data_IF_032100424154
#
_entry.id   IF_032100424154
#
_cell.length_a   1.000
_cell.length_b   1.000
_cell.length_c   1.000
_cell.angle_alpha   90.00
_cell.angle_beta   90.00
_cell.angle_gamma   90.00
#
_symmetry.space_group_name_H-M   'P 1'
#
loop_
_entity.id
_entity.type
_entity.pdbx_description
1 polymer ?
#
# COMPACT_ATOMS: atom_id res chain seq x y z
N UNK A 1 9.72 45.07 20.16
CA UNK A 1 8.22 44.89 19.61
C UNK A 1 7.74 44.83 18.24
N UNK A 2 9.09 45.69 17.56
CA UNK A 2 8.95 45.89 15.89
C UNK A 2 10.03 44.18 15.64
N UNK A 3 10.83 43.60 16.12
CA UNK A 3 11.17 42.10 16.51
C UNK A 3 10.59 41.22 16.18
N UNK A 4 9.80 40.89 17.65
CA UNK A 4 8.84 40.02 17.49
C UNK A 4 7.85 39.48 16.45
N UNK A 5 7.47 40.63 16.01
CA UNK A 5 6.49 41.08 14.63
C UNK A 5 6.66 40.07 13.70
N UNK A 6 8.03 40.32 13.29
CA UNK A 6 9.05 39.78 12.21
C UNK A 6 9.40 38.74 12.29
N UNK A 7 9.63 38.20 13.44
CA UNK A 7 9.85 36.63 13.50
C UNK A 7 8.62 35.66 13.51
N UNK A 8 7.63 35.61 14.10
CA UNK A 8 6.30 35.61 13.51
C UNK A 8 5.89 35.38 12.53
N UNK A 9 5.73 36.73 11.46
CA UNK A 9 5.64 36.81 10.27
C UNK A 9 6.45 35.57 9.48
N UNK A 10 7.87 35.45 9.12
CA UNK A 10 8.74 34.54 8.61
C UNK A 10 8.66 32.52 9.04
N UNK A 11 8.03 33.18 10.63
CA UNK A 11 8.00 31.29 10.97
C UNK A 11 6.41 31.00 9.89
N UNK A 12 5.62 31.65 10.53
CA UNK A 12 3.93 31.31 9.44
C UNK A 12 3.79 30.95 8.09
N UNK A 13 4.72 31.87 7.15
CA UNK A 13 5.45 31.68 5.97
C UNK A 13 6.24 30.08 5.24
N UNK A 14 7.02 29.97 6.30
CA UNK A 14 8.06 28.84 5.98
C UNK A 14 6.98 27.70 6.49
N UNK A 15 6.28 27.64 7.83
CA UNK A 15 5.27 26.12 7.59
C UNK A 15 4.40 25.86 6.43
N UNK A 16 3.66 27.10 6.15
CA UNK A 16 2.74 26.87 4.74
C UNK A 16 3.68 26.36 3.67
N UNK A 17 4.70 26.51 3.05
CA UNK A 17 5.44 26.21 2.17
C UNK A 17 5.91 24.89 2.52
N UNK A 18 6.30 24.34 3.23
CA UNK A 18 6.78 23.15 3.55
C UNK A 18 5.28 22.23 3.75
N UNK A 19 4.34 22.65 4.37
CA UNK A 19 2.93 21.59 4.49
C UNK A 19 2.78 21.44 2.65
N UNK A 20 2.63 22.47 1.94
CA UNK A 20 2.40 22.20 0.39
C UNK A 20 2.71 21.69 -0.67
N UNK A 21 4.33 21.29 -0.22
CA UNK A 21 5.11 20.55 -0.67
C UNK A 21 4.98 18.67 -0.20
N UNK A 22 4.52 18.64 0.98
CA UNK A 22 4.66 17.71 1.88
C UNK A 22 3.26 16.83 1.16
N UNK A 23 2.14 17.79 0.76
CA UNK A 23 0.64 17.54 0.34
C UNK A 23 0.61 17.06 -1.07
N UNK A 24 1.62 17.74 -1.85
CA UNK A 24 1.93 17.49 -3.41
C UNK A 24 2.67 15.92 -3.33
N UNK A 25 3.68 16.07 -2.56
CA UNK A 25 4.24 14.11 -2.70
C UNK A 25 3.08 13.57 -2.03
N UNK A 26 2.57 13.35 -1.12
CA UNK A 26 1.61 12.77 -0.60
C UNK A 26 0.42 12.44 -2.24
N UNK A 27 -0.10 13.49 -2.88
CA UNK A 27 -1.08 12.96 -4.07
C UNK A 27 -0.47 12.11 -5.30
N UNK A 28 0.90 12.90 -5.44
CA UNK A 28 1.42 12.33 -6.32
C UNK A 28 2.17 10.93 -5.74
N UNK A 29 2.68 10.55 -4.87
CA UNK A 29 2.60 8.93 -4.20
C UNK A 29 1.53 8.50 -3.90
N UNK A 30 0.73 8.23 -3.72
CA UNK A 30 -1.00 8.24 -3.67
C UNK A 30 -1.40 7.68 -4.53
N UNK A 31 -1.35 8.75 -5.56
CA UNK A 31 -1.75 8.21 -6.87
C UNK A 31 -0.83 7.33 -7.81
N UNK A 32 0.38 6.99 -7.74
CA UNK A 32 1.28 6.23 -8.26
C UNK A 32 0.88 4.41 -7.76
N UNK A 33 0.43 4.40 -6.70
CA UNK A 33 -0.14 3.04 -6.26
C UNK A 33 -1.59 2.65 -7.17
N UNK A 34 -1.71 3.84 -8.33
CA UNK A 34 -2.52 3.24 -9.39
C UNK A 34 -1.77 2.35 -10.35
N UNK A 35 -0.62 2.28 -10.76
CA UNK A 35 0.58 1.87 -11.43
C UNK A 35 0.37 0.02 -11.21
N UNK A 36 0.49 -0.11 -9.81
CA UNK A 36 0.31 -1.84 -8.98
C UNK A 36 -0.94 -1.85 -9.63
N UNK A 37 -2.05 -1.33 -9.25
CA UNK A 37 -3.21 -1.71 -9.36
C UNK A 37 -3.59 -2.27 -10.45
N UNK A 38 -3.33 -1.50 -11.70
CA UNK A 38 -3.33 -1.33 -13.23
C UNK A 38 -2.90 -3.04 -13.83
N UNK A 39 -1.64 -2.81 -13.29
CA UNK A 39 -1.03 -3.85 -14.02
C UNK A 39 -1.11 -5.23 -13.93
N UNK A 40 -2.38 -6.10 -12.53
CA UNK A 40 -2.88 -6.72 -12.77
C UNK A 40 -4.39 -7.03 -13.00
N UNK A 41 -5.07 -5.74 -13.07
CA UNK A 41 -6.49 -6.00 -13.35
C UNK A 41 -7.07 -5.63 -15.03
N UNK A 42 -6.28 -4.42 -15.82
CA UNK A 42 -6.22 -3.64 -16.50
C UNK A 42 -5.35 -4.64 -17.59
N UNK A 43 -3.87 -5.07 -17.18
CA UNK A 43 -3.02 -5.34 -18.33
C UNK A 43 -3.36 -6.80 -18.83
N UNK A 44 -3.26 -7.71 -17.65
CA UNK A 44 -3.04 -8.86 -17.82
C UNK A 44 -4.02 -9.76 -18.09
N UNK A 45 -5.48 -9.38 -17.51
CA UNK A 45 -6.52 -9.91 -18.00
C UNK A 45 -6.76 -11.59 -17.20
N UNK A 46 -5.55 -12.00 -17.31
CA UNK A 46 -5.76 -13.53 -16.17
C UNK A 46 -4.55 -12.96 -15.11
N UNK A 47 -4.56 -14.27 -14.17
CA UNK A 47 -3.72 -13.67 -12.93
C UNK A 47 -2.20 -14.36 -13.82
N UNK A 48 -1.40 -13.75 -13.37
CA UNK A 48 -0.03 -14.04 -13.63
C UNK A 48 1.08 -13.94 -12.74
N UNK A 49 2.06 -14.17 -12.98
CA UNK A 49 3.18 -13.82 -11.72
C UNK A 49 3.47 -12.79 -11.31
N UNK A 50 3.41 -11.73 -12.51
CA UNK A 50 3.25 -10.17 -11.92
C UNK A 50 2.40 -9.51 -11.76
N UNK A 51 1.26 -10.17 -12.17
CA UNK A 51 -0.25 -9.57 -11.37
C UNK A 51 -1.13 -10.72 -11.20
N UNK A 52 -0.98 -11.06 -9.83
CA UNK A 52 -1.91 -12.17 -9.03
C UNK A 52 -3.19 -11.62 -8.98
N UNK A 53 -3.84 -10.64 -9.62
CA UNK A 53 -5.16 -10.44 -8.95
C UNK A 53 -5.22 -10.23 -7.41
N UNK A 54 -5.23 -8.90 -6.62
CA UNK A 54 -5.22 -9.15 -5.31
C UNK A 54 -6.27 -9.16 -5.05
N UNK A 55 -6.82 -9.44 -3.89
CA UNK A 55 -8.50 -9.51 -3.40
C UNK A 55 -8.66 -8.05 -3.25
N UNK A 56 -7.98 -6.97 -3.03
CA UNK A 56 -8.32 -5.70 -2.67
C UNK A 56 -8.80 -5.13 -3.82
N UNK A 57 -7.92 -5.46 -5.26
CA UNK A 57 -8.86 -5.10 -6.57
C UNK A 57 -9.72 -5.86 -7.29
N UNK A 58 -9.60 -7.56 -6.97
CA UNK A 58 -11.26 -7.99 -7.03
C UNK A 58 -12.22 -8.32 -6.81
N UNK A 59 -12.02 -8.61 -5.31
CA UNK A 59 -13.81 -8.16 -4.94
C UNK A 59 -14.18 -6.72 -4.87
N UNK A 60 -13.44 -5.30 -5.01
CA UNK A 60 -14.55 -4.31 -5.53
C UNK A 60 -14.95 -4.14 -6.87
N UNK A 61 -13.84 -5.16 -7.80
CA UNK A 61 -14.46 -5.08 -9.45
C UNK A 61 -15.40 -5.75 -9.68
N UNK A 62 -15.66 -7.14 -8.41
CA UNK A 62 -16.56 -8.03 -8.76
C UNK A 62 -18.11 -7.09 -8.02
N UNK A 63 -17.74 -6.93 -6.95
CA UNK A 63 -19.03 -6.45 -6.03
C UNK A 63 -19.70 -4.71 -7.31
N UNK A 64 -18.99 -4.27 -7.41
CA UNK A 64 -19.41 -2.86 -8.04
C UNK A 64 -19.31 -2.97 -9.93
N UNK A 65 -19.43 -3.79 -10.38
CA UNK A 65 -19.08 -4.26 -11.84
C UNK A 65 -17.83 -3.70 -12.61
N UNK A 66 -16.94 -3.35 -12.29
CA UNK A 66 -16.54 -1.85 -12.67
C UNK A 66 -15.16 -2.05 -12.04
N UNK A 67 -14.11 -2.37 -13.00
CA UNK A 67 -12.67 -2.53 -12.90
C UNK A 67 -12.05 -1.72 -12.24
N UNK A 68 -12.27 -0.41 -13.19
CA UNK A 68 -11.30 0.76 -12.79
C UNK A 68 -11.94 1.34 -11.50
N UNK A 69 -13.13 1.02 -10.72
CA UNK A 69 -13.22 1.33 -9.34
C UNK A 69 -11.81 0.48 -8.72
N UNK A 70 -11.89 -0.84 -8.60
CA UNK A 70 -11.11 -1.38 -8.02
C UNK A 70 -10.03 -1.47 -8.39
N UNK A 71 -9.32 -0.38 -9.40
CA UNK A 71 -7.96 -0.24 -9.28
C UNK A 71 -7.73 1.15 -8.51
N UNK A 72 -8.89 1.74 -8.38
CA UNK A 72 -8.31 3.55 -7.39
C UNK A 72 -8.82 3.42 -6.41
N UNK A 73 -9.20 1.77 -5.40
CA UNK A 73 -9.34 1.48 -3.96
C UNK A 73 -8.03 1.69 -3.09
N UNK A 74 -6.96 1.19 -3.77
CA UNK A 74 -5.79 1.13 -2.91
C UNK A 74 -5.10 2.61 -2.62
N UNK A 75 -5.37 3.66 -3.48
CA UNK A 75 -5.20 5.73 -3.84
C UNK A 75 -6.15 5.65 -2.72
N UNK A 76 -7.11 5.60 -2.54
CA UNK A 76 -8.17 5.68 -1.80
C UNK A 76 -8.25 5.22 -0.49
N UNK A 77 -7.74 4.03 -0.23
CA UNK A 77 -7.35 3.63 1.05
C UNK A 77 -6.01 3.99 1.63
N UNK A 78 -4.99 4.58 0.84
CA UNK A 78 -4.00 5.45 1.07
C UNK A 78 -3.94 6.64 1.84
N UNK A 79 -4.89 7.14 1.05
CA UNK A 79 -5.38 8.43 1.99
C UNK A 79 -5.79 8.83 2.67
N UNK A 80 -7.27 7.71 2.72
CA UNK A 80 -7.87 7.66 4.26
C UNK A 80 -7.05 7.27 5.42
N UNK A 81 -6.71 6.46 5.20
CA UNK A 81 -5.33 5.77 6.00
C UNK A 81 -4.17 6.79 6.58
N UNK A 82 -4.17 7.55 5.98
CA UNK A 82 -2.84 8.31 5.88
C UNK A 82 -3.32 10.14 6.33
N UNK A 83 -4.11 10.82 6.51
CA UNK A 83 -4.35 11.98 7.05
C UNK A 83 -2.72 12.93 7.56
N UNK A 84 -2.24 12.13 8.53
CA UNK A 84 -0.96 12.83 8.68
C UNK A 84 0.11 13.02 7.87
N UNK A 85 -0.05 12.70 6.45
CA UNK A 85 1.15 12.39 5.34
C UNK A 85 0.85 13.70 4.56
N UNK A 86 -0.33 14.90 4.62
CA UNK A 86 -0.90 15.90 4.57
C UNK A 86 -0.28 16.80 4.77
N UNK A 87 -0.29 16.80 6.53
CA UNK A 87 0.30 17.78 7.25
C UNK A 87 2.26 17.43 7.12
N UNK A 88 2.63 16.56 6.64
CA UNK A 88 4.24 16.75 6.66
C UNK A 88 4.51 16.13 8.00
N UNK A 89 3.32 14.83 8.33
CA UNK A 89 4.07 14.18 10.09
C UNK A 89 5.03 13.20 9.61
N UNK A 90 6.23 13.37 10.29
CA UNK A 90 7.17 12.13 10.15
C UNK A 90 7.08 10.80 11.06
N UNK A 91 6.26 11.36 11.79
CA UNK A 91 6.13 9.57 12.86
C UNK A 91 5.55 8.73 12.18
N UNK A 92 5.61 7.59 12.07
CA UNK A 92 5.03 6.52 11.99
C UNK A 92 4.13 5.96 12.67
N UNK A 93 2.46 5.11 12.39
CA UNK A 93 1.38 5.51 13.31
C UNK A 93 1.10 4.26 13.54
N UNK A 94 1.32 3.98 15.04
CA UNK A 94 1.33 2.47 16.05
C UNK A 94 -0.37 1.84 15.38
N UNK A 95 -0.84 2.50 14.65
CA UNK A 95 -2.38 1.37 13.56
C UNK A 95 -1.47 1.02 12.09
N UNK A 96 -0.33 1.35 11.76
CA UNK A 96 0.11 0.56 10.73
C UNK A 96 0.68 -0.34 10.84
N UNK A 97 1.89 -0.93 12.02
CA UNK A 97 2.19 -1.88 12.65
C UNK A 97 1.27 -2.81 12.59
N UNK A 98 -0.07 -2.87 13.26
CA UNK A 98 -1.84 -3.57 13.22
C UNK A 98 -2.12 -3.93 12.26
N UNK A 99 -2.13 -3.05 10.96
CA UNK A 99 -2.49 -3.32 9.78
C UNK A 99 -1.24 -4.16 8.96
N UNK A 100 -0.39 -3.64 8.94
CA UNK A 100 0.69 -4.94 8.89
C UNK A 100 0.87 -6.15 9.16
N UNK A 101 0.76 -6.52 10.48
CA UNK A 101 -0.27 -7.62 11.17
C UNK A 101 -1.37 -8.39 10.72
N UNK A 102 -2.02 -7.37 10.65
CA UNK A 102 -3.56 -8.15 10.57
C UNK A 102 -3.54 -8.43 8.97
N UNK A 103 -3.21 -7.56 8.14
CA UNK A 103 -3.02 -7.70 6.95
C UNK A 103 -2.31 -9.17 6.32
N UNK A 104 -1.15 -9.30 7.23
CA UNK A 104 -0.13 -10.55 7.07
C UNK A 104 -0.74 -11.39 7.30
N UNK A 105 -1.66 -11.86 8.24
CA UNK A 105 -1.89 -13.13 9.10
C UNK A 105 -3.19 -13.28 8.54
N UNK A 106 -4.36 -12.13 7.49
CA UNK A 106 -5.20 -12.59 6.82
C UNK A 106 -4.72 -13.26 5.47
N UNK A 107 -3.30 -12.38 4.93
CA UNK A 107 -2.98 -12.89 3.93
C UNK A 107 -2.64 -14.51 3.58
N UNK A 108 -2.21 -14.74 4.78
CA UNK A 108 -1.52 -16.40 4.88
C UNK A 108 -2.49 -17.31 5.12
N UNK A 109 -3.56 -16.57 5.68
CA UNK A 109 -5.10 -17.40 5.64
C UNK A 109 -5.83 -17.54 4.42
N UNK A 110 -5.72 -16.76 3.59
CA UNK A 110 -6.37 -16.66 2.26
C UNK A 110 -5.60 -17.52 1.47
N UNK A 111 -3.97 -17.39 1.15
CA UNK A 111 -3.29 -18.09 0.58
C UNK A 111 -3.46 -19.92 0.70
N UNK A 112 -3.58 -20.11 2.58
CA UNK A 112 -3.48 -21.75 3.11
C UNK A 112 -5.42 -22.11 2.33
N UNK A 113 -5.83 -20.83 2.53
CA UNK A 113 -7.34 -21.72 2.21
C UNK A 113 -7.41 -21.88 0.28
N UNK A 114 -6.64 -21.00 -0.10
CA UNK A 114 -6.27 -20.96 -1.89
C UNK A 114 -5.69 -22.06 -2.62
N UNK A 115 -4.36 -22.38 -1.31
CA UNK A 115 -3.70 -23.67 -1.80
C UNK A 115 -3.70 -24.30 -2.79
N UNK A 116 -4.68 -25.21 -2.64
CA UNK A 116 -5.63 -26.45 -3.30
C UNK A 116 -6.23 -25.76 -5.09
N UNK A 117 -6.60 -24.94 -4.97
CA UNK A 117 -7.69 -24.48 -6.07
C UNK A 117 -5.91 -23.72 -6.82
N UNK A 118 -5.46 -23.04 -6.03
CA UNK A 118 -3.89 -22.28 -7.02
C UNK A 118 -3.17 -23.48 -8.14
N UNK A 119 -2.96 -24.57 -7.14
CA UNK A 119 -2.36 -26.15 -7.47
C UNK A 119 -3.07 -26.50 -9.15
N UNK A 120 -4.00 -26.31 -8.58
CA UNK A 120 -5.29 -26.97 -9.44
C UNK A 120 -5.30 -26.06 -11.00
N UNK A 121 -5.82 -24.84 -10.43
CA UNK A 121 -5.73 -23.86 -12.28
C UNK A 121 -4.71 -23.09 -12.44
N UNK A 122 -3.95 -22.81 -11.60
CA UNK A 122 -2.62 -22.03 -11.89
C UNK A 122 -1.29 -22.70 -12.28
N UNK A 123 -1.26 -23.79 -11.50
CA UNK A 123 -0.11 -24.52 -11.55
C UNK A 123 0.36 -24.39 -10.46
N UNK A 124 1.76 -25.65 -9.93
CA UNK A 124 2.94 -25.05 -8.88
C UNK A 124 3.61 -24.04 -9.06
N UNK A 125 4.39 -24.42 -10.13
CA UNK A 125 5.49 -23.22 -10.36
C UNK A 125 4.64 -21.21 -10.40
N UNK A 126 3.26 -21.44 -10.74
CA UNK A 126 3.11 -20.51 -10.07
C UNK A 126 3.07 -19.94 -8.42
N UNK A 127 2.10 -21.07 -7.97
CA UNK A 127 1.65 -20.87 -6.57
C UNK A 127 2.99 -20.96 -5.45
N UNK A 128 3.96 -21.29 -6.37
CA UNK A 128 5.49 -20.76 -5.75
C UNK A 128 5.86 -19.70 -5.75
N UNK A 129 6.16 -19.10 -7.43
CA UNK A 129 6.63 -18.06 -7.33
C UNK A 129 6.05 -16.78 -6.35
N UNK A 130 4.72 -16.97 -6.40
CA UNK A 130 3.86 -15.76 -5.77
C UNK A 130 4.30 -16.10 -4.17
N UNK A 131 3.86 -17.40 -3.82
CA UNK A 131 4.26 -17.44 -2.25
C UNK A 131 5.58 -16.61 -1.89
N UNK A 132 6.81 -17.34 -2.54
CA UNK A 132 8.03 -16.52 -2.50
C UNK A 132 8.17 -15.30 -2.54
N UNK A 133 7.31 -14.60 -3.18
CA UNK A 133 7.05 -13.22 -3.87
C UNK A 133 6.84 -12.76 -2.62
N UNK A 134 5.63 -13.01 -2.03
CA UNK A 134 4.85 -12.65 -1.11
C UNK A 134 5.15 -12.53 0.40
N UNK A 135 5.98 -13.88 0.67
CA UNK A 135 6.93 -14.08 2.11
C UNK A 135 7.69 -13.08 2.18
N UNK A 136 9.38 -12.59 0.71
CA UNK A 136 9.55 -11.79 1.09
C UNK A 136 9.59 -9.96 0.91
N UNK A 137 8.19 -9.79 0.63
CA UNK A 137 8.11 -8.64 0.87
C UNK A 137 7.33 -8.50 2.38
N UNK A 138 6.41 -9.01 2.80
CA UNK A 138 6.02 -9.54 4.38
C UNK A 138 7.75 -8.77 5.17
N UNK A 139 8.64 -9.72 4.95
CA UNK A 139 9.81 -9.92 5.64
C UNK A 139 10.22 -8.47 5.68
N UNK A 140 10.62 -8.32 3.84
CA UNK A 140 11.09 -6.86 3.96
C UNK A 140 10.22 -5.52 5.31
N UNK A 141 8.49 -5.29 4.75
CA UNK A 141 8.13 -4.51 5.27
C UNK A 141 7.97 -4.86 7.38
N UNK A 142 7.75 -5.96 7.62
CA UNK A 142 7.93 -6.49 8.86
C UNK A 142 9.09 -5.86 9.60
N UNK A 143 10.50 -6.08 8.77
CA UNK A 143 12.04 -5.97 9.13
C UNK A 143 12.24 -4.05 9.13
N UNK A 144 11.76 -3.22 8.25
CA UNK A 144 11.79 -2.12 8.33
C UNK A 144 10.44 -1.66 9.43
N UNK A 145 9.77 -2.46 9.23
CA UNK A 145 8.60 -1.66 10.71
C UNK A 145 9.19 -1.46 11.64
N UNK A 146 9.61 -3.09 12.20
CA UNK A 146 10.52 -3.33 13.53
C UNK A 146 11.62 -2.68 13.80
N UNK A 147 12.68 -2.30 12.76
CA UNK A 147 14.02 -1.14 12.69
C UNK A 147 12.91 0.60 13.39
N UNK A 148 12.45 0.52 12.30
CA UNK A 148 12.19 2.15 12.69
C UNK A 148 10.43 2.57 14.17
N UNK A 149 10.56 1.40 14.96
CA UNK A 149 9.46 1.16 15.80
C UNK A 149 10.11 2.25 16.77
N UNK A 150 11.32 2.36 17.23
CA UNK A 150 11.53 3.25 18.39
C UNK A 150 12.39 4.33 17.91
N UNK A 151 12.95 4.24 16.56
CA UNK A 151 13.84 5.69 16.06
C UNK A 151 12.99 6.95 15.60
N UNK A 152 13.72 8.21 15.14
CA UNK A 152 13.44 9.15 14.79
C UNK A 152 12.78 8.59 13.29
N UNK A 153 12.11 8.99 12.27
CA UNK A 153 11.47 8.34 11.11
C UNK A 153 11.71 10.11 10.37
N UNK A 154 11.59 10.17 9.10
CA UNK A 154 11.70 10.96 8.20
C UNK A 154 10.08 11.25 7.44
N UNK A 155 9.64 12.10 6.83
CA UNK A 155 8.74 12.63 6.12
C UNK A 155 8.85 11.28 5.07
N UNK A 156 9.93 11.26 4.22
CA UNK A 156 10.38 10.68 3.12
C UNK A 156 10.03 8.95 3.23
N UNK A 157 10.67 8.71 4.53
CA UNK A 157 10.56 7.64 4.96
C UNK A 157 8.91 6.75 5.18
N UNK A 158 8.44 7.68 6.26
CA UNK A 158 7.37 7.47 6.27
C UNK A 158 6.47 7.45 5.51
N UNK A 159 6.27 8.35 4.11
CA UNK A 159 5.41 7.90 3.41
C UNK A 159 5.66 6.97 2.41
N UNK A 160 7.51 6.47 2.11
CA UNK A 160 7.93 5.26 1.08
C UNK A 160 7.50 3.82 2.01
N UNK A 161 7.03 4.23 3.04
CA UNK A 161 7.05 2.92 3.82
C UNK A 161 5.13 2.63 3.85
N UNK A 162 4.45 3.43 3.95
CA UNK A 162 3.10 3.54 3.69
C UNK A 162 2.87 3.16 2.27
N UNK A 163 3.51 3.70 1.05
CA UNK A 163 3.60 3.76 -0.05
C UNK A 163 3.70 1.93 -0.43
N UNK A 164 5.11 1.53 0.23
CA UNK A 164 5.13 -0.10 0.17
C UNK A 164 4.17 -1.18 0.32
N UNK A 165 3.91 -0.78 1.80
CA UNK A 165 2.56 -1.56 2.48
C UNK A 165 1.19 -1.49 1.56
N UNK A 166 0.80 -0.24 0.94
CA UNK A 166 -0.31 -0.03 0.30
C UNK A 166 -0.01 -0.71 -1.57
N UNK A 167 0.69 -0.51 -1.86
CA UNK A 167 1.74 -1.48 -2.95
C UNK A 167 1.75 -2.58 -2.57
N UNK A 168 2.11 -3.29 -1.83
CA UNK A 168 1.58 -4.98 -1.28
C UNK A 168 0.53 -5.25 -1.30
N UNK A 169 -0.42 -4.42 -0.57
CA UNK A 169 -2.15 -4.99 -0.48
C UNK A 169 -2.42 -4.56 -2.04
N UNK A 170 -2.34 -3.66 -2.63
CA UNK A 170 -2.96 -3.34 -4.50
C UNK A 170 -2.04 -4.35 -5.05
N UNK A 171 -0.91 -5.32 -5.16
CA UNK A 171 -0.26 -5.90 -5.80
C UNK A 171 -0.67 -7.69 -5.57
N UNK A 172 -0.03 -8.01 -3.97
CA UNK A 172 0.84 -8.92 -4.02
C UNK A 172 -0.09 -9.73 -2.73
N UNK A 173 -1.18 -8.99 -1.82
CA UNK A 173 -1.67 -9.44 -0.74
C UNK A 173 -2.78 -10.01 -1.21
N UNK A 174 -3.33 -11.11 -0.73
CA UNK A 174 -4.49 -12.03 -1.66
C UNK A 174 -4.49 -12.59 -2.62
N UNK A 175 -3.57 -12.91 -3.02
CA UNK A 175 -3.87 -13.26 -4.50
C UNK A 175 -4.71 -14.10 -5.02
N UNK A 176 -5.29 -14.34 -6.06
CA UNK A 176 -5.79 -15.00 -6.43
C UNK A 176 -5.71 -16.24 -7.00
N UNK A 177 -6.50 -17.12 -6.32
CA UNK A 177 -6.37 -18.98 -6.06
C UNK A 177 -7.51 -19.32 -6.81
N UNK A 178 -7.96 -19.65 -7.88
CA UNK A 178 -9.16 -19.81 -8.11
C UNK A 178 -9.69 -19.93 -9.56
N UNK A 179 -10.93 -20.21 -9.75
CA UNK A 179 -11.41 -20.26 -11.21
C UNK A 179 -11.85 -18.64 -11.56
N UNK A 180 -11.42 -18.22 -12.44
CA UNK A 180 -11.72 -17.13 -13.31
C UNK A 180 -13.33 -16.80 -14.06
N UNK A 181 -14.14 -16.29 -13.36
CA UNK A 181 -15.36 -16.44 -13.95
C UNK A 181 -15.59 -15.90 -15.12
#
# INVERSE_FOLDING_TARGET
MSDDLKVEMNSEGSIEVSAMKSGLATVIVGLSLLIPACIGLLITGAPTTLGPFPGMTVIPALFLSSRVVGVAVPSVLFFIWNPGLFRGESKIPKRSHWLLAVATILSVIWFVMGWKYGLQYQGAGYVYKVCVANVAWVAFLGGVFARYRKGETSFKLNLALHWLLFAWLAWYAFPYLGELP
#
